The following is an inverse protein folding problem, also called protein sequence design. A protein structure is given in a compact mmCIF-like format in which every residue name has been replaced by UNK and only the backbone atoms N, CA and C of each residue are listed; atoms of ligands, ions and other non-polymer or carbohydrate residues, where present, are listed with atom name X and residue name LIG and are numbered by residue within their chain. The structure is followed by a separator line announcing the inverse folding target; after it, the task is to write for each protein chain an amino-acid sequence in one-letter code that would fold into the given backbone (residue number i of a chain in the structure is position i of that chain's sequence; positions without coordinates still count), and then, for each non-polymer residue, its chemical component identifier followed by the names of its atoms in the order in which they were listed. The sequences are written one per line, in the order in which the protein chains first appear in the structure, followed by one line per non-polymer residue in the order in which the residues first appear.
data_IF_803140564912
#
_entry.id   IF_803140564912
#
_cell.length_a   1.000
_cell.length_b   1.000
_cell.length_c   1.000
_cell.angle_alpha   90.00
_cell.angle_beta   90.00
_cell.angle_gamma   90.00
#
_symmetry.space_group_name_H-M   'P 1'
#
loop_
_entity.id
_entity.type
_entity.pdbx_description
1 polymer ?
#
# COMPACT_ATOMS: atom_id res chain seq x y z
N UNK A 1 9.32 6.48 -9.64
CA UNK A 1 9.11 5.39 -10.59
C UNK A 1 7.26 5.11 -10.84
N UNK A 2 6.41 4.98 -11.70
CA UNK A 2 5.53 4.50 -11.89
C UNK A 2 5.58 3.51 -12.63
N UNK A 3 4.91 2.39 -12.50
CA UNK A 3 4.54 1.21 -12.91
C UNK A 3 3.12 1.85 -13.60
N UNK A 4 3.27 0.79 -15.19
CA UNK A 4 1.99 0.72 -15.85
C UNK A 4 1.15 -0.67 -16.00
N UNK A 5 -0.04 -0.56 -15.62
CA UNK A 5 -0.69 -2.06 -15.70
C UNK A 5 -0.59 -2.04 -16.96
N UNK A 6 -0.58 -3.86 -16.83
CA UNK A 6 -0.39 -4.62 -18.12
C UNK A 6 -2.06 -5.63 -18.35
N UNK A 7 -1.37 -7.12 -18.70
CA UNK A 7 -2.46 -7.60 -18.61
C UNK A 7 -3.28 -8.01 -17.53
N UNK A 8 -4.23 -7.82 -17.50
CA UNK A 8 -5.07 -8.54 -16.63
C UNK A 8 -5.67 -9.71 -16.55
N UNK A 9 -5.37 -10.91 -16.23
CA UNK A 9 -6.02 -12.21 -16.32
C UNK A 9 -6.76 -12.36 -15.18
N UNK A 10 -6.79 -11.84 -14.10
CA UNK A 10 -8.33 -11.22 -13.54
C UNK A 10 -8.03 -9.85 -12.47
N UNK A 11 -8.63 -8.86 -13.18
CA UNK A 11 -8.73 -7.30 -12.15
C UNK A 11 -9.01 -6.98 -10.65
N UNK A 12 -8.28 -7.10 -10.09
CA UNK A 12 -8.24 -6.37 -8.97
C UNK A 12 -10.33 -5.62 -8.16
N UNK A 13 -11.07 -6.30 -7.79
CA UNK A 13 -12.77 -5.44 -7.83
C UNK A 13 -13.15 -5.34 -6.38
N UNK A 14 -13.12 -3.63 -5.83
CA UNK A 14 -13.86 -3.35 -4.84
C UNK A 14 -15.45 -4.35 -4.82
N UNK A 15 -15.90 -3.90 -5.96
CA UNK A 15 -17.18 -4.46 -6.33
C UNK A 15 -17.50 -5.90 -5.70
N UNK A 16 -16.14 -6.90 -6.24
CA UNK A 16 -16.56 -7.98 -6.38
C UNK A 16 -16.61 -8.38 -4.84
N UNK A 17 -15.61 -7.98 -4.03
CA UNK A 17 -15.06 -8.08 -2.66
C UNK A 17 -16.10 -7.64 -1.90
N UNK A 18 -17.09 -6.64 -2.14
CA UNK A 18 -18.24 -6.43 -1.53
C UNK A 18 -19.29 -7.12 -1.46
N UNK A 19 -19.43 -7.98 -2.80
CA UNK A 19 -20.71 -8.19 -3.41
C UNK A 19 -20.97 -9.41 -3.13
N UNK A 20 -19.30 -10.94 -2.88
CA UNK A 20 -19.35 -12.21 -2.49
C UNK A 20 -18.39 -11.97 -1.21
N UNK A 21 -17.73 -11.18 -0.54
CA UNK A 21 -17.05 -11.59 0.70
C UNK A 21 -15.49 -11.34 0.15
N UNK A 22 -15.24 -12.02 -0.90
CA UNK A 22 -13.87 -12.18 -1.35
C UNK A 22 -13.45 -11.44 -3.17
N UNK A 23 -12.13 -11.19 -3.44
CA UNK A 23 -12.06 -10.91 -4.15
C UNK A 23 -10.58 -11.39 -4.66
N UNK A 24 -10.22 -12.15 -5.83
CA UNK A 24 -8.68 -12.83 -6.13
C UNK A 24 -8.46 -11.63 -7.26
N UNK A 25 -7.24 -11.69 -7.63
CA UNK A 25 -6.17 -10.34 -8.37
C UNK A 25 -5.35 -11.84 -9.44
N UNK A 26 -4.72 -11.49 -10.21
CA UNK A 26 -3.88 -11.78 -11.30
C UNK A 26 -4.03 -11.00 -12.26
N UNK A 27 -2.87 -9.81 -12.17
CA UNK A 27 -2.53 -8.73 -13.25
C UNK A 27 -1.24 -8.56 -12.93
N UNK A 28 -0.49 -7.93 -14.06
CA UNK A 28 0.88 -7.61 -14.59
C UNK A 28 1.14 -6.35 -14.65
N UNK A 29 2.42 -5.56 -13.85
CA UNK A 29 2.69 -4.55 -14.12
C UNK A 29 4.01 -4.32 -15.08
N UNK A 30 4.35 -3.12 -15.84
CA UNK A 30 5.51 -2.96 -16.52
C UNK A 30 6.29 -1.78 -15.83
N UNK A 31 7.69 -1.86 -15.35
CA UNK A 31 8.09 -0.63 -14.89
C UNK A 31 8.35 0.20 -16.12
N UNK A 32 8.79 1.52 -15.87
CA UNK A 32 9.82 2.13 -16.94
C UNK A 32 10.20 1.93 -17.58
N UNK A 33 11.50 0.65 -17.10
CA UNK A 33 12.35 -0.31 -17.56
C UNK A 33 12.40 -1.34 -18.38
N UNK A 34 10.70 -1.39 -18.69
CA UNK A 34 10.18 -2.82 -19.12
C UNK A 34 10.36 -3.84 -18.80
N UNK A 35 10.74 -3.75 -16.67
CA UNK A 35 10.87 -5.16 -16.06
C UNK A 35 9.04 -5.34 -16.04
N UNK A 36 8.93 -6.62 -16.39
CA UNK A 36 7.53 -6.97 -15.88
C UNK A 36 7.28 -7.89 -15.17
N UNK A 37 6.23 -7.68 -14.20
CA UNK A 37 5.68 -8.34 -12.80
C UNK A 37 4.21 -8.81 -12.55
N UNK A 38 4.23 -10.03 -12.12
CA UNK A 38 3.00 -10.77 -12.20
C UNK A 38 2.56 -10.31 -10.67
N UNK A 39 1.31 -9.93 -10.34
CA UNK A 39 0.93 -10.18 -9.03
C UNK A 39 -0.42 -11.27 -8.76
N UNK A 40 -0.30 -11.84 -7.79
CA UNK A 40 -1.29 -12.65 -7.67
C UNK A 40 -1.66 -12.92 -6.10
N UNK A 41 -3.06 -12.78 -6.13
CA UNK A 41 -3.66 -12.77 -4.24
C UNK A 41 -5.44 -12.33 -4.22
N UNK A 42 -5.35 -11.94 -3.09
CA UNK A 42 -6.68 -11.97 -3.11
C UNK A 42 -6.97 -10.95 -1.74
N UNK A 43 -8.16 -10.57 -1.73
CA UNK A 43 -9.47 -9.92 -0.43
C UNK A 43 -9.88 -10.47 0.00
N UNK A 44 -9.91 -10.45 1.03
CA UNK A 44 -11.53 -11.61 2.26
C UNK A 44 -12.11 -10.29 3.23
N UNK A 45 -13.45 -10.18 3.43
CA UNK A 45 -13.79 -9.65 4.44
C UNK A 45 -13.97 -10.73 5.53
N UNK A 46 -13.40 -10.18 6.45
CA UNK A 46 -13.53 -11.07 7.60
C UNK A 46 -14.94 -11.11 8.25
N UNK A 47 -15.43 -10.13 8.32
CA UNK A 47 -17.12 -10.17 8.75
C UNK A 47 -16.74 -9.02 10.29
N UNK A 48 -15.76 -8.94 10.85
CA UNK A 48 -15.13 -8.25 11.69
C UNK A 48 -15.80 -6.52 10.91
N UNK A 49 -16.37 -5.50 12.68
CA UNK A 49 -16.15 -4.31 12.33
C UNK A 49 -15.34 -3.45 13.62
N UNK A 50 -14.92 -2.60 12.79
CA UNK A 50 -14.22 -1.23 13.76
C UNK A 50 -14.43 -0.37 13.99
N UNK A 51 -14.50 0.69 14.88
CA UNK A 51 -14.97 2.06 14.92
C UNK A 51 -13.78 2.58 15.51
N UNK A 52 -13.06 3.90 14.25
CA UNK A 52 -11.94 4.68 14.24
C UNK A 52 -12.32 6.20 14.96
N UNK A 53 -11.98 6.86 15.01
CA UNK A 53 -12.90 8.80 15.51
C UNK A 53 -14.01 8.40 14.70
N UNK A 54 -15.05 7.45 14.99
CA UNK A 54 -16.56 7.54 15.11
C UNK A 54 -16.88 7.12 13.44
N UNK A 55 -15.48 6.62 12.83
CA UNK A 55 -16.14 5.87 11.31
C UNK A 55 -15.92 4.34 11.47
N UNK A 56 -16.70 3.77 10.96
CA UNK A 56 -16.81 2.40 11.36
C UNK A 56 -16.62 1.69 9.73
N UNK A 57 -15.60 0.46 10.32
CA UNK A 57 -14.84 0.34 8.93
C UNK A 57 -15.08 -1.29 9.69
N UNK A 58 -14.87 -1.82 7.74
CA UNK A 58 -14.85 -3.68 8.13
C UNK A 58 -13.79 -4.19 7.36
N UNK A 59 -13.32 -4.75 8.54
CA UNK A 59 -11.63 -5.56 8.60
C UNK A 59 -11.91 -6.40 7.26
N UNK A 60 -10.77 -6.77 6.51
CA UNK A 60 -10.23 -7.48 5.85
C UNK A 60 -9.42 -8.13 5.68
N UNK A 61 -8.95 -9.41 5.39
CA UNK A 61 -7.89 -10.27 5.36
C UNK A 61 -7.26 -10.51 3.75
N UNK A 62 -5.74 -9.88 3.62
CA UNK A 62 -5.31 -9.89 2.26
C UNK A 62 -3.71 -11.18 2.04
N UNK A 63 -3.74 -11.40 1.07
CA UNK A 63 -2.79 -12.32 0.74
C UNK A 63 -1.89 -11.69 -0.49
N UNK A 64 -0.62 -11.29 -0.78
CA UNK A 64 -0.20 -10.98 -2.48
C UNK A 64 1.12 -11.66 -2.65
N UNK A 65 1.53 -12.05 -4.07
CA UNK A 65 2.81 -12.32 -4.41
C UNK A 65 3.24 -12.18 -5.47
N UNK A 66 4.18 -11.21 -5.36
CA UNK A 66 4.86 -10.54 -6.71
C UNK A 66 6.03 -11.68 -7.54
N UNK A 67 5.69 -11.83 -8.43
CA UNK A 67 6.55 -12.71 -9.47
C UNK A 67 7.61 -11.65 -10.56
N UNK A 68 8.66 -12.27 -10.81
CA UNK A 68 9.17 -11.37 -12.05
C UNK A 68 8.56 -12.46 -13.86
N UNK A 69 9.36 -11.82 -14.04
CA UNK A 69 8.96 -12.14 -15.81
C UNK A 69 8.90 -13.98 -16.01
N UNK A 70 10.28 -14.64 -15.43
CA UNK A 70 10.31 -16.06 -15.74
C UNK A 70 9.34 -17.06 -14.40
N UNK A 71 8.77 -16.09 -13.97
CA UNK A 71 8.07 -16.63 -12.60
C UNK A 71 8.36 -17.06 -11.53
N UNK A 72 10.03 -16.13 -10.88
CA UNK A 72 10.51 -16.58 -9.55
C UNK A 72 9.26 -15.57 -8.82
N UNK A 73 9.34 -16.03 -7.52
CA UNK A 73 8.91 -15.10 -6.74
C UNK A 73 9.85 -14.07 -6.15
N UNK A 74 9.62 -12.82 -5.92
CA UNK A 74 10.44 -11.60 -5.50
C UNK A 74 9.92 -11.57 -4.10
N UNK A 75 8.50 -11.60 -3.80
CA UNK A 75 8.35 -10.98 -2.24
C UNK A 75 6.35 -11.61 -2.32
N UNK A 76 6.20 -11.72 -1.13
CA UNK A 76 4.88 -11.98 -0.71
C UNK A 76 4.60 -11.30 0.50
N UNK A 77 3.25 -10.58 0.47
CA UNK A 77 2.84 -9.95 1.63
C UNK A 77 0.81 -10.43 2.04
N UNK A 78 1.07 -10.21 3.39
CA UNK A 78 -0.07 -10.63 4.28
C UNK A 78 -0.69 -10.13 5.06
N UNK A 79 -1.39 -9.93 5.69
CA UNK A 79 -2.42 -9.49 6.67
C UNK A 79 -3.92 -8.84 6.86
N UNK A 80 -3.92 -7.53 7.56
CA UNK A 80 -5.68 -6.87 7.14
C UNK A 80 -5.08 -5.52 7.02
N UNK A 81 -6.40 -5.46 6.23
CA UNK A 81 -6.70 -3.92 5.78
C UNK A 81 -7.91 -3.60 6.69
N UNK A 82 -8.66 -2.09 6.68
CA UNK A 82 -9.78 -1.86 6.44
C UNK A 82 -10.56 -1.47 5.49
N UNK A 83 -11.81 -1.22 4.97
CA UNK A 83 -12.53 -1.06 3.76
C UNK A 83 -13.66 0.20 4.90
N UNK A 84 -14.32 1.44 3.98
CA UNK A 84 -15.00 1.91 4.52
C UNK A 84 -16.09 1.85 2.83
N UNK A 85 -17.23 1.40 2.87
CA UNK A 85 -18.15 0.75 1.47
C UNK A 85 -18.60 1.96 1.00
N UNK A 86 -18.97 3.90 1.42
CA UNK A 86 -19.15 4.48 1.19
C UNK A 86 -17.74 5.35 0.43
N UNK A 87 -16.88 4.89 0.71
CA UNK A 87 -15.65 5.70 0.18
C UNK A 87 -14.75 5.36 -0.69
N UNK A 88 -15.24 3.58 -0.83
CA UNK A 88 -14.66 3.00 -1.67
C UNK A 88 -12.84 2.46 -1.41
N UNK A 89 -12.41 2.84 -0.31
CA UNK A 89 -10.92 2.83 -0.10
C UNK A 89 -10.68 1.77 0.83
N UNK A 90 -9.79 1.32 0.70
CA UNK A 90 -9.11 0.74 1.84
C UNK A 90 -8.06 1.09 2.35
N UNK A 91 -8.26 1.30 3.92
CA UNK A 91 -6.82 1.53 4.80
C UNK A 91 -6.15 0.48 5.65
N UNK A 92 -4.94 1.15 5.63
CA UNK A 92 -4.24 0.22 5.90
C UNK A 92 -4.17 -0.40 7.57
N UNK A 93 -3.67 -1.68 7.56
CA UNK A 93 -4.06 -2.50 9.03
C UNK A 93 -2.20 -3.33 9.44
N UNK A 94 -2.51 -4.19 9.47
CA UNK A 94 -1.36 -5.26 9.77
C UNK A 94 -0.82 -5.53 8.69
N UNK A 95 0.39 -5.50 8.22
CA UNK A 95 1.33 -5.74 6.99
C UNK A 95 2.77 -7.25 7.50
N UNK A 96 2.62 -8.09 7.08
CA UNK A 96 4.06 -9.02 6.80
C UNK A 96 4.31 -9.27 5.40
N UNK A 97 5.83 -8.54 5.65
CA UNK A 97 6.47 -9.08 4.53
C UNK A 97 7.46 -9.90 4.56
N UNK A 98 7.55 -10.95 3.40
CA UNK A 98 8.69 -11.36 3.04
C UNK A 98 9.26 -11.49 1.86
N UNK A 99 10.67 -11.52 1.62
CA UNK A 99 11.30 -11.37 0.25
C UNK A 99 11.93 -12.73 0.11
N UNK A 100 12.20 -12.80 -1.07
CA UNK A 100 13.29 -14.17 -1.31
C UNK A 100 14.05 -14.51 -1.02
N UNK A 101 15.24 -13.23 -0.62
CA UNK A 101 16.56 -13.59 0.14
C UNK A 101 16.10 -13.90 1.29
N UNK A 102 14.87 -13.94 2.32
CA UNK A 102 14.59 -14.21 3.61
C UNK A 102 13.79 -13.37 4.65
N UNK A 103 14.34 -12.20 4.13
CA UNK A 103 14.18 -10.89 5.10
C UNK A 103 12.88 -10.95 5.09
N UNK A 104 11.96 -10.18 6.73
CA UNK A 104 10.82 -10.22 7.21
C UNK A 104 10.80 -8.80 7.43
N UNK A 105 9.36 -8.48 7.51
CA UNK A 105 9.34 -7.39 8.26
C UNK A 105 7.97 -7.25 8.39
N UNK A 106 7.40 -6.77 9.89
CA UNK A 106 6.34 -6.92 10.55
C UNK A 106 5.57 -5.02 10.86
N UNK A 107 4.64 -4.59 10.20
CA UNK A 107 4.04 -3.11 10.20
C UNK A 107 2.50 -3.17 10.41
N UNK A 108 2.17 -2.09 11.58
CA UNK A 108 1.19 -2.10 12.12
C UNK A 108 0.81 -0.09 11.53
N UNK A 109 0.00 0.35 10.74
CA UNK A 109 0.00 1.36 9.87
C UNK A 109 -1.47 1.47 9.98
N UNK A 110 -2.10 1.10 11.14
CA UNK A 110 -3.83 1.49 11.20
C UNK A 110 -4.58 2.75 11.63
N UNK A 111 -4.82 3.64 11.27
CA UNK A 111 -5.76 5.14 10.94
C UNK A 111 -6.08 5.15 12.65
N UNK A 112 -5.49 6.13 12.65
CA UNK A 112 -5.89 7.10 14.36
C UNK A 112 -6.80 7.94 13.99
N UNK A 113 -7.11 8.62 13.30
CA UNK A 113 -7.81 9.85 13.02
C UNK A 113 -8.67 10.16 11.77
N UNK A 114 -9.79 10.58 11.24
CA UNK A 114 -9.80 11.09 9.70
C UNK A 114 -10.17 12.62 10.10
N UNK A 115 -9.34 13.40 9.46
CA UNK A 115 -10.02 14.51 9.06
C UNK A 115 -11.07 14.83 8.13
N UNK A 116 -12.23 14.95 8.26
CA UNK A 116 -13.25 15.74 7.90
C UNK A 116 -13.64 16.85 6.86
N UNK A 117 -14.02 17.23 5.59
CA UNK A 117 -14.29 18.80 5.17
C UNK A 117 -15.05 19.43 6.61
N UNK A 118 -14.63 20.11 7.15
CA UNK A 118 -14.84 21.08 8.29
C UNK A 118 -14.43 21.22 9.23
N UNK A 119 -13.37 19.86 9.66
CA UNK A 119 -12.53 19.73 10.61
C UNK A 119 -11.76 20.55 11.17
N UNK A 120 -11.02 21.14 11.87
CA UNK A 120 -9.58 21.77 12.42
C UNK A 120 -8.92 20.70 11.94
N UNK A 121 -7.76 21.01 10.78
CA UNK A 121 -6.64 20.09 10.88
C UNK A 121 -7.05 19.47 9.26
N UNK A 122 -8.33 19.71 8.39
CA UNK A 122 -8.48 19.33 7.18
C UNK A 122 -7.55 20.26 6.48
N UNK A 123 -6.73 19.47 5.54
CA UNK A 123 -5.89 19.65 4.34
C UNK A 123 -4.54 20.60 4.97
N UNK A 124 -4.36 20.48 6.29
CA UNK A 124 -3.29 20.45 6.96
C UNK A 124 -2.13 19.84 6.68
N UNK A 125 -0.95 20.48 5.87
CA UNK A 125 0.43 19.83 5.52
C UNK A 125 1.24 19.17 6.70
N UNK A 126 1.03 19.23 7.98
CA UNK A 126 1.71 19.02 9.21
C UNK A 126 1.05 17.75 9.50
N UNK A 127 2.14 16.49 9.44
CA UNK A 127 1.54 15.44 10.07
C UNK A 127 1.44 15.09 11.37
N UNK A 128 0.52 14.76 11.76
CA UNK A 128 0.02 14.96 13.75
C UNK A 128 1.00 13.80 14.19
N UNK A 129 0.66 12.55 13.32
CA UNK A 129 0.99 11.14 13.84
C UNK A 129 2.34 10.52 13.24
N UNK A 130 3.18 9.66 13.61
CA UNK A 130 4.55 9.36 12.83
C UNK A 130 5.59 10.33 12.33
N UNK A 131 5.65 11.30 12.92
CA UNK A 131 6.63 12.22 12.94
C UNK A 131 7.87 11.70 13.73
N UNK A 132 8.53 10.65 13.19
CA UNK A 132 9.44 10.29 13.42
C UNK A 132 10.58 10.79 12.56
N UNK A 133 11.33 11.99 12.70
CA UNK A 133 11.79 13.06 12.21
C UNK A 133 13.25 11.96 11.29
N UNK A 134 12.65 11.73 10.12
CA UNK A 134 13.97 11.25 8.80
C UNK A 134 13.85 12.55 8.32
N UNK A 135 14.79 13.41 9.30
CA UNK A 135 14.73 15.20 8.70
C UNK A 135 15.65 14.48 7.31
N UNK A 136 15.27 14.50 6.05
CA UNK A 136 15.25 14.14 4.72
C UNK A 136 16.36 16.29 4.24
N UNK A 137 17.37 16.37 5.50
CA UNK A 137 18.59 17.39 4.86
C UNK A 137 19.11 17.17 3.76
N UNK A 138 18.52 17.63 2.33
CA UNK A 138 19.42 17.85 0.93
C UNK A 138 20.36 18.43 1.35
N UNK A 139 21.43 18.14 2.24
CA UNK A 139 22.88 19.23 1.85
C UNK A 139 23.47 19.21 0.35
N UNK A 140 22.93 20.04 -0.44
CA UNK A 140 23.59 21.06 -1.36
C UNK A 140 25.15 21.42 -1.18
N UNK A 141 25.70 20.11 -0.97
CA UNK A 141 27.10 20.61 -1.25
C UNK A 141 27.57 21.73 -2.65
N UNK A 142 27.60 23.14 -2.08
CA UNK A 142 27.67 23.69 -3.12
C UNK A 142 29.29 23.71 -3.92
N UNK A 143 28.73 22.73 -5.27
CA UNK A 143 30.81 22.73 -5.83
C UNK A 143 31.41 23.59 -5.90
N UNK A 144 31.91 24.07 -4.72
CA UNK A 144 33.05 25.72 -5.25
C UNK A 144 34.04 25.01 -5.72
N UNK A 145 34.43 25.69 -7.44
CA UNK A 145 35.23 24.80 -7.96
C UNK A 145 36.52 25.74 -7.79
N UNK A 146 37.33 24.15 -7.39
CA UNK A 146 38.46 24.76 -7.05
C UNK A 146 39.77 25.44 -8.60
N UNK A 147 40.66 26.10 -8.41
CA UNK A 147 41.37 26.59 -9.49
C UNK A 147 41.91 26.00 -10.26
N UNK A 148 42.34 25.68 -11.47
CA UNK A 148 42.60 24.63 -12.62
C UNK A 148 44.20 25.34 -12.29
N UNK A 149 45.57 24.89 -12.09
CA UNK A 149 46.20 24.92 -12.46
C UNK A 149 46.62 24.45 -14.91
#
# INVERSE_FOLDING_TARGET
EQDRLGEEKDPASFSDLLEKGRDDFDFFTESSYGELRRYVGHDRLTGQTHTIDGIVLEQTEFQLTAYDADGGEIWSRSGNQFIHRGWRIFLPGTEHFENSYGDKVDTVESPVEFALPGDKGFLENEPKYDCDTLTASLQLTPMDGGPRP
#
